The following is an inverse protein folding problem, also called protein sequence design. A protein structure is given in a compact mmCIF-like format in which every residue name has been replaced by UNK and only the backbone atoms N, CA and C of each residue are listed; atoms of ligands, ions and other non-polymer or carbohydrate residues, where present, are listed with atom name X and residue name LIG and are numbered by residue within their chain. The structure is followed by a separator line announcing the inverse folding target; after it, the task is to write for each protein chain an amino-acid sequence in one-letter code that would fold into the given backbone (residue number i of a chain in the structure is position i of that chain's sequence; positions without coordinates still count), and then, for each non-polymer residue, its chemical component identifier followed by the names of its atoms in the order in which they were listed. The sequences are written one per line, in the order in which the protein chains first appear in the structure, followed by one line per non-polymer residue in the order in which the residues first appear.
data_IF_646451996509
#
_entry.id   IF_646451996509
#
_cell.length_a   1.000
_cell.length_b   1.000
_cell.length_c   1.000
_cell.angle_alpha   90.00
_cell.angle_beta   90.00
_cell.angle_gamma   90.00
#
_symmetry.space_group_name_H-M   'P 1'
#
loop_
_entity.id
_entity.type
_entity.pdbx_description
1 polymer ?
#
# COMPACT_ATOMS: atom_id res chain seq x y z
N UNK A 1 -5.42 15.40 5.33
CA UNK A 1 -4.73 15.59 4.35
C UNK A 1 -3.01 15.84 4.95
N UNK A 2 -2.48 15.63 4.31
CA UNK A 2 -0.79 15.61 4.65
C UNK A 2 -0.27 14.69 5.91
N UNK A 3 -1.03 13.66 6.89
CA UNK A 3 -1.26 12.64 7.89
C UNK A 3 0.18 11.87 7.84
N UNK A 4 0.18 11.08 6.48
CA UNK A 4 0.74 9.73 6.35
C UNK A 4 2.26 10.28 6.26
N UNK A 5 2.68 11.46 5.22
CA UNK A 5 3.93 12.05 5.02
C UNK A 5 4.28 12.66 6.41
N UNK A 6 3.43 13.24 7.14
CA UNK A 6 4.11 14.31 8.02
C UNK A 6 4.50 12.90 9.30
N UNK A 7 3.41 12.32 9.22
CA UNK A 7 4.00 10.85 10.43
C UNK A 7 5.33 9.94 9.68
N UNK A 8 5.59 9.60 8.75
CA UNK A 8 6.67 8.92 7.90
C UNK A 8 8.04 9.82 8.00
N UNK A 9 7.53 11.35 8.11
CA UNK A 9 9.06 12.03 7.93
C UNK A 9 9.31 12.49 9.75
N UNK A 10 8.41 12.88 10.16
CA UNK A 10 8.77 12.65 11.76
C UNK A 10 9.54 11.32 12.40
N UNK A 11 9.91 10.58 11.99
CA UNK A 11 9.76 9.04 12.33
C UNK A 11 11.58 8.93 11.57
N UNK A 12 11.32 9.24 10.20
CA UNK A 12 12.83 9.22 8.92
C UNK A 12 13.54 10.40 9.46
N UNK A 13 13.20 11.63 9.35
CA UNK A 13 14.29 12.97 10.01
C UNK A 13 15.59 12.57 10.69
N UNK A 14 15.05 11.53 11.63
CA UNK A 14 16.54 11.39 12.76
C UNK A 14 17.53 10.54 11.56
N UNK A 15 17.37 9.99 10.74
CA UNK A 15 17.86 9.16 9.62
C UNK A 15 18.54 9.52 8.39
N UNK A 16 18.22 11.17 8.63
CA UNK A 16 18.18 12.36 7.10
C UNK A 16 17.25 11.81 6.17
N UNK A 17 16.23 10.44 6.36
CA UNK A 17 15.32 10.60 5.25
C UNK A 17 14.67 11.22 4.84
N UNK A 18 14.22 11.34 3.65
CA UNK A 18 13.39 12.77 2.93
C UNK A 18 11.72 11.72 2.18
N UNK A 19 10.60 12.61 2.24
CA UNK A 19 9.44 11.96 1.66
C UNK A 19 8.98 12.84 0.56
N UNK A 20 8.83 11.88 -0.94
CA UNK A 20 7.91 12.77 -1.65
C UNK A 20 6.91 12.24 -1.32
N UNK A 21 5.62 13.13 -1.73
CA UNK A 21 4.08 13.08 -1.72
C UNK A 21 4.06 13.40 -2.79
N UNK A 22 3.20 12.62 -3.53
CA UNK A 22 2.30 12.58 -4.83
C UNK A 22 0.99 13.13 -4.10
N UNK A 23 0.00 14.08 -4.96
CA UNK A 23 -0.88 14.62 -4.68
C UNK A 23 -1.80 15.22 -5.88
N UNK A 24 -3.15 14.13 -6.06
CA UNK A 24 -3.96 15.28 -7.47
C UNK A 24 -4.53 16.50 -6.82
N UNK A 25 -4.82 16.18 -6.32
CA UNK A 25 -5.69 17.80 -6.03
C UNK A 25 -5.23 18.72 -5.63
N UNK A 26 -5.10 20.03 -6.13
CA UNK A 26 -4.18 21.02 -5.63
C UNK A 26 -5.24 21.89 -4.55
N UNK A 27 -5.92 21.54 -3.53
CA UNK A 27 -6.57 21.74 -2.35
C UNK A 27 -6.25 20.90 -1.75
N UNK A 28 -6.17 20.19 -1.84
CA UNK A 28 -5.26 18.88 -0.64
C UNK A 28 -3.69 19.17 -0.54
N UNK A 29 -3.26 19.70 -2.10
CA UNK A 29 -1.67 19.34 -1.61
C UNK A 29 -1.58 20.90 -0.81
N UNK A 30 -2.54 22.16 -1.29
CA UNK A 30 -2.14 23.31 -0.53
C UNK A 30 -2.43 23.03 1.18
N UNK A 31 -3.31 21.70 1.72
CA UNK A 31 -3.84 21.88 3.10
C UNK A 31 -2.70 21.10 3.06
N UNK A 32 -1.85 19.94 2.48
CA UNK A 32 -0.75 19.13 2.60
C UNK A 32 0.40 20.22 3.26
N UNK A 33 0.56 21.21 2.34
CA UNK A 33 1.75 22.00 2.58
C UNK A 33 1.68 22.77 3.78
N UNK A 34 0.49 23.32 3.93
CA UNK A 34 0.49 24.42 5.54
C UNK A 34 0.69 23.70 6.63
N UNK A 35 -0.18 21.84 6.58
CA UNK A 35 0.26 21.80 7.77
C UNK A 35 1.71 20.85 7.71
N UNK A 36 2.53 20.82 7.11
CA UNK A 36 3.67 20.10 6.83
C UNK A 36 4.61 21.41 7.10
N UNK A 37 4.18 22.28 7.37
CA UNK A 37 4.77 23.67 7.45
C UNK A 37 4.65 23.86 8.86
N UNK A 38 3.21 23.64 9.48
CA UNK A 38 3.30 23.70 10.71
C UNK A 38 3.87 22.85 11.39
N UNK A 39 3.80 21.90 11.24
CA UNK A 39 4.56 20.77 11.93
C UNK A 39 6.59 20.68 11.87
N UNK A 40 6.45 22.17 10.87
CA UNK A 40 8.17 22.20 10.85
C UNK A 40 8.52 21.06 9.93
N UNK A 41 8.06 20.64 9.23
CA UNK A 41 8.88 19.39 8.40
C UNK A 41 9.41 19.76 6.65
N UNK A 42 8.87 20.77 6.53
CA UNK A 42 9.29 21.25 5.26
C UNK A 42 10.39 20.94 4.60
N UNK A 43 11.81 21.06 4.78
CA UNK A 43 13.06 20.06 4.80
C UNK A 43 13.18 18.84 4.31
N UNK A 44 12.37 18.09 4.80
CA UNK A 44 12.14 16.55 5.13
C UNK A 44 11.25 16.15 3.78
N UNK A 45 9.89 16.97 3.49
CA UNK A 45 8.67 16.45 2.70
C UNK A 45 8.86 17.46 1.25
N UNK A 46 8.49 16.80 0.32
CA UNK A 46 8.09 17.52 -0.77
C UNK A 46 6.81 17.23 -1.46
N UNK A 47 6.14 18.27 -2.05
CA UNK A 47 4.84 17.73 -2.43
C UNK A 47 4.58 18.35 -4.01
N UNK A 48 4.10 17.04 -4.63
CA UNK A 48 4.27 17.28 -5.83
C UNK A 48 2.31 17.31 -6.23
N UNK A 49 2.48 18.15 -7.21
CA UNK A 49 0.81 18.09 -7.51
C UNK A 49 0.61 17.29 -9.23
N UNK A 50 -0.26 16.62 -8.94
CA UNK A 50 -0.41 16.10 -10.66
C UNK A 50 -0.70 14.58 -10.07
N UNK A 51 -0.96 14.11 -11.33
CA UNK A 51 -1.36 12.78 -11.28
C UNK A 51 -0.44 11.52 -11.81
N UNK A 52 0.06 10.59 -10.66
CA UNK A 52 1.11 9.67 -10.60
C UNK A 52 1.96 9.19 -11.91
N UNK A 53 1.08 9.05 -12.69
CA UNK A 53 1.58 8.44 -14.28
C UNK A 53 2.33 9.56 -14.92
N UNK A 54 2.04 10.87 -14.32
CA UNK A 54 3.23 12.06 -15.72
C UNK A 54 3.95 12.50 -14.59
N UNK A 55 4.22 11.88 -12.60
CA UNK A 55 4.86 12.71 -11.78
C UNK A 55 5.83 11.52 -11.81
N UNK A 56 5.22 9.77 -11.63
CA UNK A 56 6.56 8.83 -11.84
C UNK A 56 7.99 9.59 -12.85
N UNK A 57 7.60 9.58 -14.01
CA UNK A 57 8.70 9.64 -15.06
C UNK A 57 9.59 11.05 -14.80
N UNK A 58 9.10 11.93 -14.07
CA UNK A 58 9.37 13.58 -13.66
C UNK A 58 10.53 12.72 -12.56
N UNK A 59 10.19 12.18 -11.67
CA UNK A 59 10.62 11.65 -10.28
C UNK A 59 11.93 10.88 -10.59
N UNK A 60 11.72 9.78 -11.97
CA UNK A 60 12.90 9.25 -12.21
C UNK A 60 14.44 9.84 -12.61
N UNK A 61 13.97 11.24 -13.41
CA UNK A 61 15.01 12.14 -13.96
C UNK A 61 15.66 12.51 -12.68
N UNK A 62 14.99 12.96 -11.46
CA UNK A 62 14.98 13.70 -10.55
C UNK A 62 15.97 12.94 -9.32
N UNK A 63 15.69 11.52 -9.51
CA UNK A 63 16.41 10.64 -8.31
C UNK A 63 17.50 10.01 -9.21
N UNK A 64 18.82 9.36 -8.28
CA UNK A 64 19.26 8.42 -8.78
C UNK A 64 18.73 7.05 -8.82
N UNK A 65 19.00 6.19 -9.52
CA UNK A 65 18.60 4.54 -9.98
C UNK A 65 18.23 4.14 -8.06
N UNK A 66 17.65 2.71 -8.09
CA UNK A 66 17.75 2.57 -6.66
C UNK A 66 17.61 3.66 -5.41
N UNK A 67 17.00 4.70 -5.16
CA UNK A 67 17.01 5.54 -4.44
C UNK A 67 15.76 5.51 -3.83
N UNK A 68 14.77 4.62 -3.63
CA UNK A 68 13.41 4.27 -3.13
C UNK A 68 13.17 3.12 -2.13
N UNK A 69 13.37 3.39 -0.91
CA UNK A 69 13.39 2.88 0.65
C UNK A 69 12.15 2.28 0.66
N UNK A 70 11.21 2.77 0.72
CA UNK A 70 9.60 2.60 1.09
C UNK A 70 9.06 3.19 -0.08
N UNK A 71 7.75 2.47 -0.20
CA UNK A 71 6.85 3.28 -1.48
C UNK A 71 5.64 2.94 -0.89
N UNK A 72 4.83 3.88 -0.65
CA UNK A 72 3.73 4.08 0.04
C UNK A 72 2.29 4.13 -0.42
N UNK A 73 1.77 3.34 -0.69
CA UNK A 73 0.34 3.91 -1.32
C UNK A 73 -0.71 3.53 -0.49
N UNK A 74 -1.46 4.83 -0.79
CA UNK A 74 -2.91 5.36 0.30
C UNK A 74 -3.86 5.71 -0.66
N UNK A 75 -3.52 5.15 -1.78
CA UNK A 75 -4.63 5.53 -3.25
C UNK A 75 -5.68 4.52 -2.69
N UNK A 76 -6.66 5.10 -2.70
CA UNK A 76 -7.86 3.51 -3.22
C UNK A 76 -7.93 3.47 -4.23
N UNK A 77 -7.87 2.31 -4.72
CA UNK A 77 -8.06 1.84 -6.01
C UNK A 77 -7.44 1.37 -6.75
N UNK A 78 -7.49 0.94 -8.30
CA UNK A 78 -7.07 0.15 -9.69
C UNK A 78 -5.49 0.39 -10.08
N UNK A 79 -5.24 1.62 -9.46
CA UNK A 79 -3.65 1.83 -10.29
C UNK A 79 -2.69 1.66 -9.48
N UNK A 80 -2.86 1.40 -8.50
CA UNK A 80 -1.80 1.02 -7.47
C UNK A 80 -0.72 -0.51 -8.13
N UNK A 81 -1.17 -1.16 -8.72
CA UNK A 81 -0.09 -2.07 -9.62
C UNK A 81 0.79 -1.72 -10.77
N UNK A 82 -0.11 -0.29 -11.38
CA UNK A 82 0.37 0.13 -12.78
C UNK A 82 1.77 0.81 -12.08
N UNK A 83 1.35 1.85 -10.80
CA UNK A 83 2.32 2.90 -10.63
C UNK A 83 3.71 1.76 -9.95
N UNK A 84 3.50 0.82 -9.55
CA UNK A 84 4.05 -0.06 -8.89
C UNK A 84 5.21 -0.66 -10.19
N UNK A 85 4.33 -1.44 -11.03
CA UNK A 85 5.23 -1.69 -12.45
C UNK A 85 6.52 -0.67 -12.57
N UNK A 86 5.19 0.43 -13.21
CA UNK A 86 6.48 1.52 -13.84
C UNK A 86 7.71 2.13 -12.52
N UNK A 87 7.14 2.43 -11.55
CA UNK A 87 8.29 2.39 -10.43
C UNK A 87 9.62 1.10 -10.42
N UNK A 88 9.18 -0.03 -10.69
CA UNK A 88 10.29 -1.10 -11.01
C UNK A 88 11.05 -1.45 -12.16
N UNK A 89 10.06 -0.97 -13.33
CA UNK A 89 9.96 -0.67 -14.51
C UNK A 89 11.29 0.37 -15.12
N UNK A 90 11.51 0.88 -14.04
CA UNK A 90 12.49 2.33 -13.96
C UNK A 90 13.92 2.02 -13.31
N UNK A 91 13.77 1.08 -12.30
CA UNK A 91 15.00 0.72 -11.61
C UNK A 91 14.48 1.82 -10.05
N UNK A 92 14.05 1.98 -9.82
CA UNK A 92 14.26 3.39 -9.08
C UNK A 92 13.78 2.56 -7.37
N UNK A 93 13.12 1.17 -7.31
CA UNK A 93 13.32 0.85 -5.92
C UNK A 93 14.74 0.71 -5.20
N UNK A 94 15.18 0.36 -4.56
CA UNK A 94 16.59 0.27 -3.62
C UNK A 94 16.27 -1.30 -3.47
N UNK A 95 17.34 -2.32 -3.26
CA UNK A 95 17.28 -3.71 -3.17
C UNK A 95 16.81 -4.12 -1.68
N UNK A 96 16.45 -3.09 -0.55
CA UNK A 96 15.60 -3.36 0.01
C UNK A 96 14.65 -2.67 0.60
N UNK A 97 14.46 -2.52 -0.71
CA UNK A 97 12.91 -1.69 -0.86
C UNK A 97 11.71 -2.20 -0.04
N UNK A 98 10.81 -1.45 0.97
CA UNK A 98 9.69 -1.88 1.27
C UNK A 98 8.24 -1.42 0.31
N UNK A 99 7.52 -2.28 -0.10
CA UNK A 99 6.38 -1.55 -0.85
C UNK A 99 4.96 -2.33 0.33
N UNK A 100 4.70 -0.77 0.89
CA UNK A 100 3.31 -1.03 1.88
C UNK A 100 2.34 -0.05 0.69
N UNK A 101 0.97 -0.96 0.84
CA UNK A 101 0.21 -0.39 0.62
C UNK A 101 -1.42 -0.35 1.89
N UNK A 102 -1.69 0.56 1.80
CA UNK A 102 -3.32 0.28 2.48
C UNK A 102 -4.23 0.36 1.78
N UNK A 103 -5.40 -0.26 2.52
CA UNK A 103 -6.65 -0.21 1.68
C UNK A 103 -6.75 -1.10 1.07
N UNK A 104 -5.95 -2.29 0.81
CA UNK A 104 -5.93 -3.43 -0.09
C UNK A 104 -7.12 -4.15 0.11
N UNK A 105 -8.10 -4.44 0.89
CA UNK A 105 -9.43 -5.33 1.37
C UNK A 105 -10.11 -4.40 0.66
N UNK A 106 -10.35 -3.18 1.58
CA UNK A 106 -11.62 -2.03 1.85
C UNK A 106 -10.84 -0.64 0.85
N UNK A 107 -11.26 -0.35 -0.36
CA UNK A 107 -12.48 -0.94 -1.06
C UNK A 107 -11.94 -1.97 -2.25
N UNK A 108 -10.24 -2.77 -1.51
CA UNK A 108 -9.78 -3.65 -2.47
C UNK A 108 -8.79 -3.30 -3.62
N UNK A 109 -7.84 -4.11 -3.48
CA UNK A 109 -6.71 -3.85 -4.39
C UNK A 109 -6.32 -5.18 -5.56
N UNK A 110 -7.36 -5.69 -5.92
CA UNK A 110 -6.79 -6.86 -6.58
C UNK A 110 -5.53 -7.51 -7.07
N UNK A 111 -5.64 -6.59 -8.48
CA UNK A 111 -4.18 -6.55 -9.11
C UNK A 111 -2.75 -6.37 -8.23
N UNK A 112 -2.63 -5.60 -7.53
CA UNK A 112 -2.02 -4.95 -6.76
C UNK A 112 -1.51 -6.36 -6.05
N UNK A 113 -2.42 -6.87 -5.08
CA UNK A 113 -2.51 -8.28 -3.93
C UNK A 113 -1.94 -9.29 -4.78
N UNK A 114 -2.49 -9.57 -5.99
CA UNK A 114 -1.78 -10.59 -6.84
C UNK A 114 -0.46 -10.39 -6.93
N UNK A 115 -0.24 -9.14 -7.57
CA UNK A 115 1.58 -8.58 -8.18
C UNK A 115 2.09 -9.16 -6.91
N UNK A 116 1.77 -8.93 -5.78
CA UNK A 116 2.95 -8.74 -4.48
C UNK A 116 2.79 -10.11 -3.76
N UNK A 117 1.94 -10.69 -3.88
CA UNK A 117 1.63 -11.71 -2.37
C UNK A 117 1.90 -13.11 -4.18
N UNK A 118 1.63 -12.98 -5.20
CA UNK A 118 1.45 -14.42 -6.05
C UNK A 118 2.86 -14.09 -6.90
N UNK A 119 2.94 -13.21 -8.31
CA UNK A 119 3.26 -13.63 -9.48
C UNK A 119 4.67 -12.55 -9.17
N UNK A 120 4.71 -11.64 -8.62
CA UNK A 120 5.91 -10.39 -8.12
C UNK A 120 6.65 -10.98 -7.42
N UNK A 121 8.14 -10.04 -7.42
CA UNK A 121 9.12 -10.22 -6.59
C UNK A 121 9.49 -10.00 -5.02
N UNK A 122 8.24 -10.06 -4.18
CA UNK A 122 7.89 -9.65 -3.25
C UNK A 122 8.21 -11.33 -2.29
N UNK A 123 7.98 -10.78 -0.97
CA UNK A 123 7.12 -11.62 0.33
C UNK A 123 6.54 -10.63 0.89
N UNK A 124 5.31 -10.56 1.01
CA UNK A 124 4.17 -10.32 1.41
C UNK A 124 3.79 -10.75 2.45
N UNK A 125 3.14 -9.70 3.38
CA UNK A 125 2.35 -9.96 4.69
C UNK A 125 1.56 -8.70 4.78
N UNK A 126 0.28 -9.03 5.49
CA UNK A 126 -1.04 -8.15 5.98
C UNK A 126 -1.07 -8.05 7.30
N UNK A 127 -1.05 -7.03 7.45
CA UNK A 127 -1.83 -6.23 9.09
C UNK A 127 -2.81 -6.36 8.72
N UNK A 128 -4.01 -6.83 9.88
CA UNK A 128 -5.27 -6.76 9.46
C UNK A 128 -5.45 -5.88 10.75
N UNK A 129 -6.29 -4.63 10.35
CA UNK A 129 -6.69 -3.58 10.91
C UNK A 129 -8.15 -3.25 11.38
N UNK A 130 -9.01 -3.15 12.19
CA UNK A 130 -9.99 -2.48 12.52
C UNK A 130 -9.64 -0.95 12.58
N UNK A 131 -9.97 -0.48 11.72
CA UNK A 131 -9.98 1.41 11.79
C UNK A 131 -10.83 1.70 13.61
N UNK A 132 -9.86 3.05 13.40
CA UNK A 132 -10.18 3.48 15.35
C UNK A 132 -11.39 4.39 14.77
N UNK A 133 -12.31 3.88 15.97
CA UNK A 133 -13.83 3.88 16.16
C UNK A 133 -14.69 3.38 15.26
N UNK A 134 -14.48 2.19 14.80
CA UNK A 134 -15.23 1.21 13.62
C UNK A 134 -14.58 -0.11 14.06
N UNK A 135 -14.85 -0.73 15.64
CA UNK A 135 -15.06 -1.97 15.81
C UNK A 135 -15.28 -3.09 15.10
N UNK A 136 -15.97 -3.33 13.99
CA UNK A 136 -16.70 -4.03 12.86
C UNK A 136 -15.96 -4.37 11.59
N UNK A 137 -15.19 -3.01 10.94
CA UNK A 137 -14.92 -3.26 9.64
C UNK A 137 -13.31 -3.60 8.99
N UNK A 138 -13.02 -5.00 8.93
CA UNK A 138 -11.68 -5.61 8.66
C UNK A 138 -11.50 -4.68 7.54
N UNK A 139 -9.98 -3.91 7.66
CA UNK A 139 -9.27 -4.10 6.50
C UNK A 139 -7.83 -4.54 6.21
N UNK A 140 -6.89 -4.19 5.16
CA UNK A 140 -5.78 -5.18 5.87
C UNK A 140 -4.52 -3.70 4.79
N UNK A 141 -3.70 -3.81 5.41
CA UNK A 141 -2.54 -2.92 4.88
C UNK A 141 -1.38 -3.56 4.71
N UNK A 142 -1.21 -3.99 3.49
CA UNK A 142 0.29 -5.28 2.92
C UNK A 142 1.82 -4.82 3.02
N UNK A 143 2.34 -5.35 3.30
CA UNK A 143 3.70 -4.85 3.56
C UNK A 143 4.67 -6.49 2.71
N UNK A 144 4.98 -5.47 1.96
CA UNK A 144 5.44 -6.45 0.62
C UNK A 144 7.00 -6.17 0.61
N UNK A 145 8.38 -6.94 0.81
CA UNK A 145 9.66 -7.01 0.72
C UNK A 145 9.78 -7.37 -0.36
N UNK A 146 10.63 -5.95 -1.08
CA UNK A 146 11.56 -6.33 -2.65
C UNK A 146 12.18 -7.08 -2.76
N UNK A 147 11.95 -8.50 -3.76
CA UNK A 147 13.46 -9.17 -3.53
C UNK A 147 13.97 -9.35 -5.25
N UNK A 148 14.47 -8.49 -5.18
CA UNK A 148 15.19 -8.05 -6.59
C UNK A 148 15.53 -9.66 -7.36
N UNK A 149 16.54 -10.19 -6.35
CA UNK A 149 17.02 -11.65 -6.71
C UNK A 149 16.69 -13.05 -6.99
N UNK A 150 15.29 -12.99 -6.58
CA UNK A 150 14.62 -13.83 -7.32
C UNK A 150 14.28 -14.35 -8.63
N UNK A 151 13.89 -15.24 -8.85
CA UNK A 151 13.39 -15.27 -10.51
C UNK A 151 12.13 -14.68 -10.67
N UNK A 152 11.04 -14.63 -10.08
CA UNK A 152 10.17 -13.70 -10.14
C UNK A 152 10.63 -11.95 -10.59
N UNK A 153 11.31 -11.51 -9.92
CA UNK A 153 12.04 -10.07 -10.63
C UNK A 153 12.42 -9.90 -11.84
N UNK A 154 12.63 -10.88 -12.71
CA UNK A 154 12.41 -10.76 -14.61
C UNK A 154 11.28 -11.01 -15.12
N UNK A 155 10.39 -11.45 -14.79
CA UNK A 155 8.79 -12.20 -15.23
C UNK A 155 7.96 -10.67 -15.18
N UNK A 156 7.57 -9.91 -16.40
CA UNK A 156 6.74 -9.13 -16.93
C UNK A 156 5.48 -9.15 -15.53
N UNK A 157 4.56 -8.30 -15.57
CA UNK A 157 3.81 -8.20 -14.59
C UNK A 157 2.79 -9.09 -15.80
N UNK A 158 1.94 -9.70 -15.18
CA UNK A 158 0.71 -10.83 -15.94
C UNK A 158 -0.67 -10.58 -14.89
N UNK A 159 -1.15 -9.91 -15.17
CA UNK A 159 -2.55 -10.19 -14.29
C UNK A 159 -3.47 -10.72 -14.91
N UNK A 160 -3.79 -12.02 -14.08
CA UNK A 160 -5.18 -13.13 -15.05
C UNK A 160 -6.19 -12.89 -14.98
N UNK A 161 -7.24 -12.77 -16.09
CA UNK A 161 -8.33 -12.26 -16.06
C UNK A 161 -9.32 -12.36 -15.11
N UNK A 162 -9.11 -13.89 -14.53
CA UNK A 162 -10.34 -13.54 -12.78
C UNK A 162 -9.82 -12.83 -11.86
N UNK A 163 -8.34 -12.07 -11.89
CA UNK A 163 -7.43 -10.93 -10.77
C UNK A 163 -8.63 -9.81 -11.53
N UNK A 164 -8.86 -9.63 -12.54
CA UNK A 164 -9.01 -8.54 -13.21
C UNK A 164 -10.40 -7.60 -13.37
N UNK A 165 -11.64 -9.55 -13.19
CA UNK A 165 -13.23 -9.30 -13.33
C UNK A 165 -12.99 -9.02 -11.63
N UNK A 166 -12.40 -9.80 -10.84
CA UNK A 166 -12.29 -8.98 -9.18
C UNK A 166 -12.02 -7.49 -9.02
N UNK A 167 -10.88 -7.05 -9.93
CA UNK A 167 -11.12 -5.67 -9.54
C UNK A 167 -12.10 -4.94 -10.16
N UNK A 168 -12.57 -5.39 -11.20
CA UNK A 168 -13.62 -4.12 -11.98
C UNK A 168 -14.94 -4.18 -10.63
N UNK A 169 -14.85 -6.01 -10.17
CA UNK A 169 -15.82 -6.12 -9.23
C UNK A 169 -15.49 -5.18 -7.45
N UNK A 170 -14.82 -4.78 -7.33
CA UNK A 170 -14.35 -3.70 -6.45
C UNK A 170 -14.49 -2.60 -6.86
N UNK A 171 -14.62 -1.75 -8.04
CA UNK A 171 -14.69 -0.32 -8.15
C UNK A 171 -16.18 -0.43 -8.17
N UNK A 172 -16.92 -1.54 -8.62
CA UNK A 172 -18.94 -0.99 -8.16
C UNK A 172 -18.48 -0.46 -6.78
N UNK A 173 -18.37 -0.79 -5.74
CA UNK A 173 -18.87 -0.77 -4.04
C UNK A 173 -18.08 0.59 -4.21
N UNK A 174 -16.74 1.01 -4.70
CA UNK A 174 -15.99 2.09 -4.47
C UNK A 174 -17.16 3.55 -5.01
N UNK A 175 -17.10 3.23 -6.44
CA UNK A 175 -18.25 4.27 -6.93
C UNK A 175 -19.61 4.50 -5.87
N UNK A 176 -19.88 3.55 -5.27
CA UNK A 176 -21.17 3.66 -4.11
C UNK A 176 -20.78 4.28 -3.03
N UNK A 177 -19.66 4.66 -2.83
CA UNK A 177 -18.99 4.58 -1.24
C UNK A 177 -18.24 6.50 -1.57
N UNK A 178 -17.89 6.56 -2.56
CA UNK A 178 -17.93 7.70 -2.57
C UNK A 178 -19.24 8.94 -2.81
N UNK A 179 -20.46 8.42 -2.82
CA UNK A 179 -21.54 8.86 -3.21
C UNK A 179 -22.35 8.79 -1.57
N UNK A 180 -21.39 8.17 -0.91
CA UNK A 180 -21.58 8.00 0.91
C UNK A 180 -23.03 6.86 1.33
N UNK A 181 -23.43 6.10 -0.04
CA UNK A 181 -24.43 5.09 0.01
C UNK A 181 -24.05 3.52 0.42
N UNK A 182 -23.16 3.37 1.30
CA UNK A 182 -22.51 2.09 1.55
C UNK A 182 -22.70 2.03 3.47
N UNK A 183 -23.55 1.17 3.97
CA UNK A 183 -23.55 1.10 5.19
C UNK A 183 -22.18 0.31 6.25
N UNK A 184 -21.77 -0.10 7.17
CA UNK A 184 -20.83 -0.62 7.54
C UNK A 184 -21.26 -1.98 7.52
N UNK A 185 -22.66 -2.95 7.38
CA UNK A 185 -22.57 -4.39 7.54
C UNK A 185 -22.32 -4.58 5.60
N UNK A 186 -22.79 -3.39 4.71
CA UNK A 186 -22.21 -3.79 3.54
C UNK A 186 -20.64 -3.60 3.11
N UNK A 187 -19.84 -2.93 4.15
CA UNK A 187 -18.53 -2.69 3.96
C UNK A 187 -17.83 -4.33 4.02
N UNK A 188 -18.38 -4.56 5.79
CA UNK A 188 -18.04 -6.02 6.32
C UNK A 188 -18.48 -7.03 5.55
N UNK A 189 -19.60 -7.42 4.64
CA UNK A 189 -19.82 -8.82 3.89
C UNK A 189 -18.66 -8.19 2.57
N UNK A 190 -18.57 -7.05 1.97
CA UNK A 190 -17.82 -6.80 1.16
C UNK A 190 -15.70 -7.41 1.44
N UNK A 191 -15.98 -7.20 2.28
CA UNK A 191 -14.74 -7.37 3.20
C UNK A 191 -14.37 -9.02 3.52
N UNK A 192 -15.25 -9.34 3.89
CA UNK A 192 -15.43 -11.45 3.79
C UNK A 192 -15.90 -11.69 2.41
N UNK A 193 -16.70 -11.15 1.53
CA UNK A 193 -16.23 -11.80 0.29
C UNK A 193 -15.42 -11.18 -0.13
N UNK A 194 -14.66 -10.53 -0.68
CA UNK A 194 -13.08 -10.18 -1.07
C UNK A 194 -11.71 -11.08 -0.45
N UNK A 195 -12.14 -11.41 0.83
CA UNK A 195 -11.23 -12.29 1.28
C UNK A 195 -11.44 -13.44 0.82
N UNK A 196 -12.25 -14.15 0.62
CA UNK A 196 -12.82 -15.06 -0.25
C UNK A 196 -12.40 -15.01 -1.70
N UNK A 197 -12.49 -14.11 -2.41
CA UNK A 197 -12.32 -14.22 -3.88
C UNK A 197 -10.92 -14.00 -4.15
N UNK A 198 -10.30 -13.42 -2.90
CA UNK A 198 -8.38 -12.88 -2.64
C UNK A 198 -7.93 -14.53 -2.57
N UNK A 199 -8.68 -15.71 -1.74
CA UNK A 199 -8.35 -16.67 -1.86
C UNK A 199 -8.23 -17.71 -2.95
N UNK A 200 -8.97 -17.67 -3.76
CA UNK A 200 -9.98 -18.33 -4.76
C UNK A 200 -8.67 -18.48 -6.05
N UNK A 201 -8.51 -16.66 -6.00
CA UNK A 201 -7.04 -16.47 -7.35
C UNK A 201 -6.00 -16.57 -6.87
N UNK A 202 -5.71 -17.39 -5.49
CA UNK A 202 -4.09 -17.86 -4.81
C UNK A 202 -3.25 -16.38 -4.20
N UNK A 203 -4.69 -15.37 -3.80
CA UNK A 203 -3.94 -14.12 -3.02
C UNK A 203 -4.14 -14.80 -1.39
N UNK A 204 -3.00 -15.39 -1.01
CA UNK A 204 -3.32 -15.98 0.63
C UNK A 204 -1.91 -15.37 1.09
N UNK A 205 -2.14 -13.65 1.70
CA UNK A 205 -0.56 -13.41 2.66
C UNK A 205 -0.93 -13.76 3.59
N UNK A 206 0.36 -13.61 4.35
CA UNK A 206 0.30 -14.18 5.65
C UNK A 206 -0.24 -12.92 6.81
N UNK A 207 -1.19 -13.39 7.44
CA UNK A 207 -2.09 -12.41 8.55
C UNK A 207 -0.95 -12.24 9.44
N UNK A 208 -0.71 -10.59 9.79
CA UNK A 208 -0.01 -9.96 11.41
C UNK A 208 -1.41 -9.82 11.95
N UNK A 209 -0.93 -10.24 13.35
CA UNK A 209 -2.26 -9.73 13.98
C UNK A 209 -1.33 -8.40 15.12
N UNK A 210 -2.33 -6.99 14.94
CA UNK A 210 -1.89 -6.11 15.77
C UNK A 210 -2.03 -6.47 17.49
N UNK A 211 -0.91 -6.37 18.55
CA UNK A 211 -1.22 -6.32 19.94
C UNK A 211 -1.26 -4.71 20.29
N UNK A 212 -1.76 -5.05 21.75
CA UNK A 212 -1.32 -3.69 22.61
C UNK A 212 0.00 -3.85 23.37
N UNK A 213 0.67 -3.15 23.50
CA UNK A 213 1.36 -2.74 24.36
C UNK A 213 1.60 -2.48 26.34
N UNK A 214 1.96 -2.65 26.50
CA UNK A 214 2.23 -2.31 28.37
C UNK A 214 1.38 -0.82 28.36
N UNK A 215 1.31 0.40 27.48
CA UNK A 215 1.09 1.23 27.20
C UNK A 215 -0.17 1.65 26.57
N UNK A 216 -0.95 0.02 26.09
CA UNK A 216 -2.17 0.23 25.35
C UNK A 216 -1.63 0.97 23.99
N UNK A 217 -0.70 0.80 23.76
CA UNK A 217 -0.33 1.27 21.83
C UNK A 217 -0.37 -0.01 21.22
N UNK A 218 -1.16 -0.06 20.38
CA UNK A 218 -0.83 -0.58 19.14
C UNK A 218 0.39 -1.06 18.35
N UNK A 219 0.75 -2.34 18.25
CA UNK A 219 2.11 -2.52 18.20
C UNK A 219 1.69 -4.21 17.27
N UNK A 220 2.85 -4.26 16.11
CA UNK A 220 2.87 -5.02 15.41
C UNK A 220 4.52 -5.84 14.72
N UNK A 221 3.89 -6.67 15.28
CA UNK A 221 5.30 -7.80 15.26
C UNK A 221 5.14 -8.16 13.77
N UNK A 222 6.27 -7.79 12.97
CA UNK A 222 6.84 -8.27 11.03
C UNK A 222 7.20 -9.38 11.13
N UNK A 223 7.58 -10.02 10.53
CA UNK A 223 8.10 -11.41 10.05
C UNK A 223 9.20 -10.67 9.15
N UNK A 224 10.39 -11.12 9.64
CA UNK A 224 11.97 -10.83 8.83
C UNK A 224 11.59 -11.32 7.53
N UNK A 225 12.27 -9.92 6.49
CA UNK A 225 12.58 -10.30 5.16
C UNK A 225 13.37 -11.41 5.17
N UNK A 226 13.20 -12.16 3.99
CA UNK A 226 13.80 -13.90 3.92
C UNK A 226 13.03 -15.38 5.02
N UNK A 227 12.37 -14.77 5.34
CA UNK A 227 12.09 -16.12 6.84
C UNK A 227 11.58 -17.10 6.70
N UNK A 228 11.85 -18.06 6.16
CA UNK A 228 11.13 -19.63 5.60
C UNK A 228 10.17 -20.07 7.21
N UNK A 229 9.46 -19.63 7.76
CA UNK A 229 8.24 -19.81 8.73
C UNK A 229 7.35 -20.15 7.46
N UNK A 230 6.89 -21.38 7.54
CA UNK A 230 6.14 -22.49 6.84
C UNK A 230 4.24 -21.52 7.23
N UNK A 231 3.55 -21.09 6.43
CA UNK A 231 2.29 -20.72 6.46
C UNK A 231 1.97 -21.54 7.72
N UNK A 232 0.83 -21.13 8.66
CA UNK A 232 0.28 -22.07 9.46
C UNK A 232 -0.87 -22.50 8.81
N UNK A 233 -1.28 -23.90 9.07
CA UNK A 233 -2.19 -24.66 7.93
C UNK A 233 -3.82 -23.92 8.62
N UNK A 234 -4.63 -23.72 7.28
CA UNK A 234 -5.98 -23.00 7.41
C UNK A 234 -6.21 -23.95 8.31
N UNK A 235 -6.60 -23.35 9.62
CA UNK A 235 -7.56 -23.98 10.67
C UNK A 235 -9.40 -23.38 10.41
#
# INVERSE_FOLDING_TARGET
VGYSSTRMASQLRAWGGKVISMEVDPYHAAIARNTIEWAGLSDYIEVWVGHSENLIPRLRERLPPKSIDILFFDQQGTKMHLDLERIVSFGMLSDSAIVVGDNVLRPGAPQFMYWTCVAGPYETQVVSLKEYKEDIVEDWMSISYYMPQSPKARIPMAIPEAVDQLAHDTDGIRWQSVEQKVTMEQWDSHSQRMRRQFAAVGIRPYEVRPYQDERGHSQVRLRARGSEAAYPPAG
#
